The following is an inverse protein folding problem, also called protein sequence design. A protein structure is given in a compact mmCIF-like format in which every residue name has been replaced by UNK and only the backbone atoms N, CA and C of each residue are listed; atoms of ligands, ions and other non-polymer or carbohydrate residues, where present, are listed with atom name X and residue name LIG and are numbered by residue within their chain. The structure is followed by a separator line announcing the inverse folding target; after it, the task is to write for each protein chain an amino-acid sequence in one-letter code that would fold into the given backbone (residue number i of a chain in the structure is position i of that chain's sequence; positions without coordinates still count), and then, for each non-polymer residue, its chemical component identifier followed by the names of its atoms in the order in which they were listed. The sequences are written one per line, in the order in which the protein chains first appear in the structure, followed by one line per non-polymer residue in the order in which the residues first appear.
data_IF_918716188168
#
_entry.id   IF_918716188168
#
_cell.length_a   1.000
_cell.length_b   1.000
_cell.length_c   1.000
_cell.angle_alpha   90.00
_cell.angle_beta   90.00
_cell.angle_gamma   90.00
#
_symmetry.space_group_name_H-M   'P 1'
#
loop_
_entity.id
_entity.type
_entity.pdbx_description
1 polymer ?
#
# COMPACT_ATOMS: atom_id res chain seq x y z
N UNK A 1 -40.81 21.57 34.83
CA UNK A 1 -39.47 20.49 34.60
C UNK A 1 -38.36 20.31 35.64
N UNK A 2 -38.29 19.30 36.58
CA UNK A 2 -37.01 19.01 37.14
C UNK A 2 -36.46 18.43 36.30
N UNK A 3 -35.47 19.28 36.07
CA UNK A 3 -33.77 18.93 35.27
C UNK A 3 -33.22 17.52 36.55
N UNK A 4 -33.04 16.50 36.24
CA UNK A 4 -32.66 15.63 36.85
C UNK A 4 -31.08 15.55 36.52
N UNK A 5 -30.45 16.23 37.84
CA UNK A 5 -29.08 16.76 37.83
C UNK A 5 -27.89 15.55 37.77
N UNK A 6 -28.42 14.47 38.41
CA UNK A 6 -27.70 12.94 38.11
C UNK A 6 -27.64 12.70 36.86
N UNK A 7 -28.56 12.90 35.84
CA UNK A 7 -28.32 12.13 34.69
C UNK A 7 -27.66 13.49 33.93
N UNK A 8 -27.94 15.32 34.08
CA UNK A 8 -26.55 15.24 33.34
C UNK A 8 -25.31 15.44 34.30
N UNK A 9 -24.91 15.27 35.02
CA UNK A 9 -23.72 14.90 35.33
C UNK A 9 -22.93 13.66 34.38
N UNK A 10 -23.68 12.85 34.81
CA UNK A 10 -22.82 11.37 34.04
C UNK A 10 -23.00 11.83 32.35
N UNK A 11 -23.55 12.58 31.51
CA UNK A 11 -23.64 12.99 30.33
C UNK A 11 -22.39 13.67 29.91
N UNK A 12 -21.99 14.95 31.21
CA UNK A 12 -21.01 15.33 30.94
C UNK A 12 -19.71 14.64 31.44
N UNK A 13 -19.36 13.57 32.57
CA UNK A 13 -18.65 12.72 33.01
C UNK A 13 -18.15 12.07 31.46
N UNK A 14 -19.28 11.48 30.65
CA UNK A 14 -18.89 10.75 29.60
C UNK A 14 -18.13 11.12 28.30
N UNK A 15 -18.78 12.78 27.83
CA UNK A 15 -18.33 13.73 27.42
C UNK A 15 -17.01 13.98 27.83
N UNK A 16 -16.46 13.87 29.01
CA UNK A 16 -14.61 14.48 29.20
C UNK A 16 -14.58 13.15 29.38
N UNK A 17 -14.45 12.37 29.27
CA UNK A 17 -13.84 11.01 29.34
C UNK A 17 -13.83 10.97 27.41
N UNK A 18 -14.53 11.04 26.90
CA UNK A 18 -14.45 10.81 24.81
C UNK A 18 -13.20 11.90 24.98
N UNK A 19 -13.61 13.35 25.46
CA UNK A 19 -12.53 14.10 25.15
C UNK A 19 -11.15 14.29 25.26
N UNK A 20 -10.88 13.57 26.68
CA UNK A 20 -9.83 13.02 27.48
C UNK A 20 -9.16 11.73 26.54
N UNK A 21 -9.77 10.74 25.66
CA UNK A 21 -9.16 9.89 24.94
C UNK A 21 -8.04 10.69 23.82
N UNK A 22 -6.53 10.54 23.94
CA UNK A 22 -5.69 11.06 22.77
C UNK A 22 -6.53 10.45 21.82
N UNK A 23 -6.44 11.12 20.98
CA UNK A 23 -6.90 10.88 19.12
C UNK A 23 -5.65 10.05 18.94
N UNK A 24 -5.19 9.14 19.35
CA UNK A 24 -4.60 7.79 18.51
C UNK A 24 -5.19 7.53 16.90
N UNK A 25 -4.87 8.57 16.66
CA UNK A 25 -5.07 8.93 14.62
C UNK A 25 -3.23 8.18 14.35
N UNK A 26 -3.00 7.00 15.09
CA UNK A 26 -1.92 5.90 14.48
C UNK A 26 -2.27 6.65 12.93
N UNK A 27 -1.64 7.05 12.83
CA UNK A 27 -1.35 6.80 10.85
C UNK A 27 -1.20 6.07 10.71
N UNK A 28 -1.96 5.63 9.38
CA UNK A 28 -1.68 3.99 9.27
C UNK A 28 -0.26 3.69 8.84
N UNK A 29 0.45 2.86 8.76
CA UNK A 29 1.82 2.49 8.55
C UNK A 29 1.45 2.72 6.85
N UNK A 30 2.71 3.53 6.73
CA UNK A 30 3.19 3.63 5.40
C UNK A 30 3.59 2.31 4.56
N UNK A 31 2.43 1.69 3.54
CA UNK A 31 2.31 0.61 3.23
C UNK A 31 3.83 -0.18 2.68
N UNK A 32 4.21 1.09 2.24
CA UNK A 32 5.72 0.81 1.51
C UNK A 32 6.68 0.51 2.67
N UNK A 33 6.35 0.63 3.92
CA UNK A 33 7.39 0.51 5.22
C UNK A 33 7.65 -1.19 5.30
N UNK A 34 6.81 -2.20 4.38
CA UNK A 34 6.90 -3.67 4.69
C UNK A 34 8.01 -3.58 3.75
N UNK A 35 8.41 -2.67 2.90
CA UNK A 35 9.74 -3.06 2.31
C UNK A 35 11.35 -2.15 2.77
N UNK A 36 10.83 -2.34 3.81
CA UNK A 36 12.03 -1.28 4.24
C UNK A 36 13.53 -1.78 4.47
N UNK A 37 13.61 -3.30 4.53
CA UNK A 37 14.68 -4.42 4.64
C UNK A 37 14.89 -5.14 3.63
N UNK A 38 13.79 -4.90 2.34
CA UNK A 38 14.09 -5.44 0.92
C UNK A 38 15.28 -5.04 0.18
N UNK A 39 16.19 -5.63 -0.42
CA UNK A 39 17.28 -5.33 -1.55
C UNK A 39 16.96 -5.33 -2.71
N UNK A 40 16.91 -4.41 -3.91
CA UNK A 40 16.59 -4.81 -4.77
C UNK A 40 17.88 -6.73 -5.59
N UNK A 41 17.09 -7.31 -6.32
CA UNK A 41 18.19 -8.24 -6.71
C UNK A 41 18.33 -8.27 -8.08
N UNK A 42 19.78 -8.18 -8.39
CA UNK A 42 20.80 -7.21 -9.78
C UNK A 42 19.87 -7.80 -10.84
N UNK A 43 19.46 -7.79 -12.00
CA UNK A 43 19.08 -7.51 -13.45
C UNK A 43 17.96 -8.91 -13.23
N UNK A 44 17.11 -8.42 -12.33
CA UNK A 44 15.72 -9.08 -12.25
C UNK A 44 14.58 -8.14 -12.31
N UNK A 45 14.62 -7.00 -13.94
CA UNK A 45 13.97 -6.65 -13.98
C UNK A 45 13.14 -7.03 -14.92
N UNK A 46 11.49 -6.68 -15.17
CA UNK A 46 10.69 -7.67 -16.63
C UNK A 46 10.16 -6.30 -17.01
N UNK A 47 10.31 -5.58 -18.08
CA UNK A 47 9.07 -4.75 -18.81
C UNK A 47 7.77 -5.91 -18.54
N UNK A 48 6.98 -5.45 -18.12
CA UNK A 48 5.32 -5.92 -18.68
C UNK A 48 4.75 -5.30 -19.45
N UNK A 49 4.59 -3.87 -19.78
CA UNK A 49 4.11 -3.42 -20.62
C UNK A 49 5.46 -2.22 -20.82
N UNK A 50 5.08 -1.06 -21.80
CA UNK A 50 5.46 0.30 -22.04
C UNK A 50 5.10 1.33 -20.83
N UNK A 51 4.34 1.15 -19.79
CA UNK A 51 4.35 1.89 -18.76
C UNK A 51 4.62 1.26 -17.89
N UNK A 52 4.91 -0.03 -17.73
CA UNK A 52 5.51 -0.98 -16.45
C UNK A 52 6.52 -1.75 -15.98
N UNK A 53 7.38 -1.68 -15.32
CA UNK A 53 8.65 -2.78 -15.18
C UNK A 53 8.07 -3.07 -13.62
N UNK A 54 8.18 -4.82 -13.81
CA UNK A 54 8.38 -5.23 -12.23
C UNK A 54 9.71 -5.82 -12.13
N UNK A 55 10.47 -5.14 -10.69
CA UNK A 55 11.43 -5.81 -10.16
C UNK A 55 11.29 -6.68 -8.98
N UNK A 56 12.82 -7.47 -8.80
CA UNK A 56 12.35 -8.32 -7.50
C UNK A 56 13.22 -7.79 -6.60
N UNK A 57 13.05 -7.87 -5.60
CA UNK A 57 13.78 -7.62 -4.49
C UNK A 57 13.36 -9.10 -3.59
N UNK A 58 14.58 -8.84 -2.04
CA UNK A 58 15.04 -9.88 -1.59
C UNK A 58 15.26 -9.26 -0.12
N UNK A 59 14.65 -9.76 1.16
CA UNK A 59 15.06 -9.43 2.39
C UNK A 59 15.33 -10.91 3.10
N UNK A 60 16.71 -10.89 2.96
CA UNK A 60 17.58 -12.34 3.23
C UNK A 60 17.73 -12.21 4.79
N UNK A 61 17.20 -11.64 5.33
CA UNK A 61 16.87 -12.02 7.01
C UNK A 61 16.14 -12.81 7.25
N UNK A 62 14.49 -12.51 6.63
CA UNK A 62 13.30 -12.91 6.88
C UNK A 62 13.39 -14.49 5.30
N UNK A 63 14.19 -14.27 4.76
CA UNK A 63 14.20 -15.57 3.68
C UNK A 63 12.76 -14.85 3.07
N UNK A 64 12.53 -13.44 2.40
CA UNK A 64 11.23 -12.84 2.01
C UNK A 64 11.09 -12.48 0.49
N UNK A 65 10.57 -12.74 -0.16
CA UNK A 65 11.26 -11.67 -1.94
C UNK A 65 9.40 -11.34 -2.05
N UNK A 66 9.93 -9.91 -2.73
CA UNK A 66 8.75 -9.06 -3.27
C UNK A 66 9.11 -8.77 -4.76
N UNK A 67 7.93 -8.92 -5.30
CA UNK A 67 7.58 -8.49 -6.61
C UNK A 67 7.07 -6.88 -6.41
N UNK A 68 7.98 -6.03 -6.95
CA UNK A 68 7.26 -4.66 -7.18
C UNK A 68 7.24 -3.69 -8.68
N UNK A 69 6.17 -3.44 -8.76
CA UNK A 69 5.63 -3.28 -9.98
C UNK A 69 6.21 -1.42 -9.20
N UNK A 70 6.57 -0.91 -10.90
CA UNK A 70 6.89 0.17 -10.94
C UNK A 70 6.48 1.42 -12.36
N UNK A 71 5.91 2.14 -12.29
CA UNK A 71 5.51 3.08 -13.28
C UNK A 71 6.66 3.25 -13.64
N UNK A 72 6.97 3.36 -15.08
CA UNK A 72 8.36 3.34 -15.92
C UNK A 72 7.71 3.99 -17.07
N UNK A 73 9.11 4.98 -17.89
CA UNK A 73 8.75 5.57 -19.19
C UNK A 73 10.15 4.66 -19.92
N UNK A 74 9.25 3.77 -21.06
CA UNK A 74 10.50 2.58 -22.03
C UNK A 74 10.65 3.10 -22.94
N UNK A 75 11.82 3.61 -23.39
CA UNK A 75 11.92 3.69 -24.94
C UNK A 75 12.95 2.42 -25.54
N UNK A 76 13.19 2.44 -26.51
CA UNK A 76 13.89 0.98 -26.93
C UNK A 76 15.42 0.38 -26.30
N UNK A 77 15.95 1.77 -25.74
CA UNK A 77 17.07 1.66 -25.29
C UNK A 77 16.96 1.57 -23.73
N UNK A 78 16.14 2.41 -22.77
CA UNK A 78 16.46 2.62 -22.02
C UNK A 78 14.92 2.63 -21.22
N UNK A 79 14.71 2.10 -19.88
CA UNK A 79 13.75 2.09 -19.09
C UNK A 79 13.80 2.80 -17.72
N UNK A 80 12.95 4.28 -17.86
CA UNK A 80 13.01 5.09 -16.79
C UNK A 80 12.27 5.27 -15.35
N UNK A 81 12.54 4.35 -14.35
CA UNK A 81 11.81 3.66 -13.60
C UNK A 81 11.72 5.06 -12.40
N UNK A 82 9.93 5.25 -12.31
CA UNK A 82 9.59 6.71 -11.80
C UNK A 82 8.81 6.17 -10.24
N UNK A 83 7.78 5.89 -10.24
CA UNK A 83 7.13 5.45 -9.13
C UNK A 83 7.05 4.22 -8.87
N UNK A 84 6.92 4.00 -7.54
CA UNK A 84 6.51 2.21 -7.09
C UNK A 84 4.84 2.44 -7.02
N UNK A 85 4.67 1.42 -7.05
CA UNK A 85 2.92 1.21 -7.46
C UNK A 85 2.01 0.30 -6.86
N UNK A 86 2.69 -0.73 -7.18
CA UNK A 86 2.43 -2.18 -6.23
C UNK A 86 3.42 -3.21 -5.50
N UNK A 87 3.09 -3.62 -4.90
CA UNK A 87 3.88 -4.84 -4.61
C UNK A 87 3.04 -6.46 -4.16
N UNK A 88 3.57 -7.24 -4.05
CA UNK A 88 3.13 -8.88 -3.72
C UNK A 88 4.55 -9.47 -2.69
N UNK A 89 4.53 -10.07 -1.71
CA UNK A 89 5.66 -10.73 -0.90
C UNK A 89 4.99 -11.98 -0.58
N UNK A 90 6.46 -12.85 -0.70
CA UNK A 90 6.18 -14.22 -0.65
C UNK A 90 7.00 -14.81 0.24
N UNK A 91 6.78 -15.83 0.82
CA UNK A 91 7.77 -16.35 1.49
C UNK A 91 8.67 -17.75 1.06
N UNK A 92 9.51 -18.40 1.71
CA UNK A 92 10.21 -19.30 1.24
C UNK A 92 9.21 -20.31 0.58
N UNK A 93 8.25 -20.71 0.81
CA UNK A 93 7.07 -21.47 0.37
C UNK A 93 6.29 -21.57 -1.03
N UNK A 94 6.67 -19.89 -1.38
CA UNK A 94 5.82 -18.70 -2.58
C UNK A 94 4.61 -18.82 -2.12
N UNK A 95 4.34 -19.11 -0.86
CA UNK A 95 2.94 -18.38 0.06
C UNK A 95 3.14 -16.90 -0.07
N UNK A 96 1.88 -16.48 -0.70
CA UNK A 96 1.68 -14.22 -0.64
C UNK A 96 2.00 -14.42 0.91
N UNK A 97 2.47 -13.28 1.47
CA UNK A 97 2.47 -12.80 2.82
C UNK A 97 1.63 -11.43 2.93
N UNK A 98 2.08 -10.96 1.60
CA UNK A 98 1.38 -9.47 1.79
C UNK A 98 1.12 -8.68 0.44
N UNK A 99 0.24 -8.05 0.09
CA UNK A 99 0.12 -6.95 -1.15
C UNK A 99 -0.26 -6.01 -0.91
N UNK A 100 0.52 -4.71 -2.03
CA UNK A 100 -0.40 -3.72 -1.81
C UNK A 100 -0.42 -3.15 -2.78
N UNK A 101 -1.09 -2.54 -3.67
CA UNK A 101 -1.82 -1.66 -4.64
C UNK A 101 -1.91 -0.33 -4.27
N UNK A 102 -1.37 0.65 -4.98
CA UNK A 102 -1.76 2.02 -4.74
C UNK A 102 -3.26 2.36 -5.47
N UNK A 103 -4.07 3.61 -4.58
CA UNK A 103 -5.26 3.09 -5.36
C UNK A 103 -5.40 4.20 -6.37
N UNK A 104 -4.53 4.87 -7.03
CA UNK A 104 -4.45 6.05 -8.15
C UNK A 104 -4.18 5.09 -9.16
N UNK A 105 -3.33 4.17 -9.19
CA UNK A 105 -3.43 2.99 -10.27
C UNK A 105 -4.49 1.66 -10.27
N UNK A 106 -5.02 1.42 -8.89
CA UNK A 106 -6.27 0.64 -9.30
C UNK A 106 -7.51 1.29 -10.22
N UNK A 107 -7.54 2.42 -9.75
CA UNK A 107 -8.54 3.59 -10.51
C UNK A 107 -7.95 3.75 -12.14
N UNK A 108 -6.72 3.35 -12.41
CA UNK A 108 -6.20 3.85 -13.61
C UNK A 108 -6.82 2.08 -14.62
N UNK A 109 -6.08 1.12 -13.53
CA UNK A 109 -6.77 -0.13 -14.15
C UNK A 109 -7.99 -0.51 -14.49
N UNK A 110 -8.91 0.33 -13.67
CA UNK A 110 -10.14 -0.22 -13.88
C UNK A 110 -10.71 0.41 -15.32
N UNK A 111 -9.76 2.37 -15.43
CA UNK A 111 -10.49 2.93 -16.87
C UNK A 111 -9.80 2.29 -18.23
N UNK A 112 -8.57 1.76 -17.74
CA UNK A 112 -8.16 1.27 -19.41
C UNK A 112 -8.35 -0.37 -19.25
N UNK A 113 -9.04 -1.11 -18.20
CA UNK A 113 -9.87 -2.91 -18.47
C UNK A 113 -11.40 -2.27 -19.54
N UNK A 114 -12.01 -1.21 -18.54
CA UNK A 114 -12.91 -0.60 -19.58
C UNK A 114 -12.85 -0.35 -20.52
N UNK A 115 -11.89 0.66 -21.38
CA UNK A 115 -11.63 1.05 -22.92
C UNK A 115 -11.57 -0.99 -23.75
N UNK A 116 -10.63 -1.93 -22.62
CA UNK A 116 -10.60 -2.98 -23.99
C UNK A 116 -11.53 -3.87 -23.94
N UNK A 117 -12.55 -3.64 -23.40
CA UNK A 117 -14.26 -4.47 -23.69
C UNK A 117 -15.10 -3.27 -24.32
N UNK A 118 -14.90 -2.41 -24.84
CA UNK A 118 -15.55 -1.70 -25.42
C UNK A 118 -14.92 -1.26 -26.99
N UNK A 119 -14.61 -2.39 -27.41
CA UNK A 119 -14.22 -2.48 -28.91
C UNK A 119 -14.95 -3.82 -29.29
#
# INVERSE_FOLDING_TARGET
MRFNFKKLSLALAILLYVLSMPTLLRAAPDAWNFLENFAPVEGIETQIDKHFVAALYHNGKENLYALVLFVADCDPKLCVLRDRVAYSVFNAEGARIGEYVDPRIEELLRLTVAEKYLI
#
